data_IF_183582793586
#
_entry.id   IF_183582793586
#
_cell.length_a   1.000
_cell.length_b   1.000
_cell.length_c   1.000
_cell.angle_alpha   90.00
_cell.angle_beta   90.00
_cell.angle_gamma   90.00
#
_symmetry.space_group_name_H-M   'P 1'
#
loop_
_entity.id
_entity.type
_entity.pdbx_description
1 polymer ?
#
# COMPACT_ATOMS: atom_id res chain seq x y z
N UNK A 1 28.53 -28.27 37.96
CA UNK A 1 28.08 -27.35 38.91
C UNK A 1 27.01 -26.79 37.99
N UNK A 2 27.13 -26.49 36.58
CA UNK A 2 25.41 -25.95 36.03
C UNK A 2 24.09 -26.86 36.06
N UNK A 3 24.38 -28.17 35.64
CA UNK A 3 22.83 -29.12 35.81
C UNK A 3 22.43 -29.02 37.55
N UNK A 4 23.40 -28.89 38.06
CA UNK A 4 22.91 -28.90 39.59
C UNK A 4 22.16 -27.26 39.93
N UNK A 5 22.74 -26.36 39.28
CA UNK A 5 22.32 -25.27 39.51
C UNK A 5 20.99 -25.16 38.87
N UNK A 6 20.56 -25.77 38.17
CA UNK A 6 19.40 -26.37 36.86
C UNK A 6 18.73 -26.27 37.77
N UNK A 7 18.61 -27.79 38.36
CA UNK A 7 18.04 -28.49 39.48
C UNK A 7 17.64 -27.83 40.50
N UNK A 8 19.04 -27.06 41.15
CA UNK A 8 18.51 -26.09 42.74
C UNK A 8 17.29 -25.21 42.20
N UNK A 9 17.30 -24.56 40.66
CA UNK A 9 16.78 -23.26 40.63
C UNK A 9 15.25 -24.47 40.19
N UNK A 10 14.69 -25.04 39.74
CA UNK A 10 13.78 -25.80 39.63
C UNK A 10 13.13 -26.18 40.98
N UNK A 11 13.61 -26.49 41.85
CA UNK A 11 13.08 -26.86 43.01
C UNK A 11 12.89 -26.08 44.06
N UNK A 12 13.22 -24.51 43.53
CA UNK A 12 12.86 -22.99 44.15
C UNK A 12 13.95 -23.04 45.41
N UNK A 13 15.10 -23.76 45.25
CA UNK A 13 16.10 -22.95 46.38
C UNK A 13 16.72 -22.00 46.72
N UNK A 14 17.06 -21.56 47.81
CA UNK A 14 17.51 -20.14 48.13
C UNK A 14 18.59 -20.14 47.51
N UNK A 15 19.16 -18.68 47.51
CA UNK A 15 20.41 -18.74 46.71
C UNK A 15 21.54 -18.95 47.82
N UNK A 16 21.88 -19.50 48.64
CA UNK A 16 22.50 -19.39 49.43
C UNK A 16 22.80 -21.37 49.27
N UNK A 17 21.44 -21.98 49.74
CA UNK A 17 22.04 -23.64 49.17
C UNK A 17 23.01 -23.74 47.83
N UNK A 18 22.16 -22.58 46.39
CA UNK A 18 22.62 -22.84 45.13
C UNK A 18 24.05 -22.28 45.24
N UNK A 19 24.68 -21.36 46.17
CA UNK A 19 26.06 -21.34 45.91
C UNK A 19 26.61 -22.36 46.78
N UNK A 20 25.92 -22.56 47.75
CA UNK A 20 27.09 -23.92 48.62
C UNK A 20 27.33 -25.01 47.86
N UNK A 21 25.97 -25.28 46.60
CA UNK A 21 26.12 -26.52 46.27
C UNK A 21 27.23 -26.64 45.20
N UNK A 22 26.84 -24.73 44.19
CA UNK A 22 27.83 -24.88 43.23
C UNK A 22 29.29 -25.08 44.00
N UNK A 23 29.85 -24.39 45.34
CA UNK A 23 31.03 -25.28 45.91
C UNK A 23 31.37 -26.72 46.20
N UNK A 24 30.06 -27.12 46.28
CA UNK A 24 30.33 -28.42 46.73
C UNK A 24 30.84 -29.29 45.15
N UNK A 25 30.15 -28.90 44.09
CA UNK A 25 30.60 -29.10 42.53
C UNK A 25 31.70 -28.65 42.01
N UNK A 26 32.66 -28.07 42.47
CA UNK A 26 34.10 -28.27 42.60
C UNK A 26 34.80 -26.68 42.00
N UNK A 27 33.74 -25.56 42.39
CA UNK A 27 33.87 -24.27 41.90
C UNK A 27 34.21 -23.67 42.65
N UNK A 28 35.60 -22.85 42.98
CA UNK A 28 35.77 -22.08 44.28
C UNK A 28 35.04 -21.64 44.96
N UNK A 29 34.66 -21.38 46.10
CA UNK A 29 33.61 -20.93 47.05
C UNK A 29 33.77 -18.98 46.54
N UNK A 30 35.00 -18.41 46.58
CA UNK A 30 35.65 -17.15 46.17
C UNK A 30 34.82 -16.84 44.56
N UNK A 31 34.62 -17.56 43.97
CA UNK A 31 34.09 -17.51 42.49
C UNK A 31 32.66 -18.07 42.50
N UNK A 32 31.98 -18.86 43.37
CA UNK A 32 30.65 -19.72 43.37
C UNK A 32 29.62 -18.06 42.54
N UNK A 33 29.53 -17.02 43.45
CA UNK A 33 28.66 -16.05 42.75
C UNK A 33 29.05 -15.62 41.14
N UNK A 34 30.31 -15.69 41.18
CA UNK A 34 30.29 -15.00 39.82
C UNK A 34 30.52 -15.75 38.59
N UNK A 35 29.93 -17.51 38.99
CA UNK A 35 30.18 -18.30 38.24
C UNK A 35 28.58 -18.77 38.22
N UNK A 36 27.76 -18.39 39.54
CA UNK A 36 26.31 -18.48 39.34
C UNK A 36 25.48 -17.01 38.33
N UNK A 37 26.47 -15.76 38.37
CA UNK A 37 25.45 -15.19 37.50
C UNK A 37 26.22 -15.20 36.03
N UNK A 38 27.31 -15.82 35.87
CA UNK A 38 28.01 -16.22 34.63
C UNK A 38 27.05 -17.41 33.48
N UNK A 39 26.25 -18.28 34.56
CA UNK A 39 25.55 -19.19 34.09
C UNK A 39 24.02 -19.22 34.07
N UNK A 40 23.16 -18.30 34.67
CA UNK A 40 21.85 -17.57 34.42
C UNK A 40 21.92 -17.07 33.52
N UNK A 41 20.84 -17.25 32.64
CA UNK A 41 20.36 -17.31 31.51
C UNK A 41 20.06 -15.72 31.42
N UNK A 42 20.58 -14.84 30.50
CA UNK A 42 20.70 -13.42 30.09
C UNK A 42 20.01 -12.99 28.96
N UNK A 43 19.18 -11.85 29.11
CA UNK A 43 18.05 -11.88 27.99
C UNK A 43 18.94 -11.53 26.62
N UNK A 44 17.98 -11.81 25.50
CA UNK A 44 18.49 -12.27 23.98
C UNK A 44 19.42 -10.47 23.78
N UNK A 45 19.74 -10.15 22.69
CA UNK A 45 20.51 -9.07 22.49
C UNK A 45 19.20 -8.45 21.92
N UNK A 46 18.42 -8.79 21.06
CA UNK A 46 17.24 -8.00 20.56
C UNK A 46 15.92 -7.63 21.56
N UNK A 47 15.90 -8.37 22.62
CA UNK A 47 15.25 -8.32 23.80
C UNK A 47 15.19 -6.66 24.79
N UNK A 48 16.87 -6.77 24.77
CA UNK A 48 17.78 -5.43 25.12
C UNK A 48 17.12 -4.76 24.75
N UNK A 49 17.35 -4.55 23.11
CA UNK A 49 17.01 -2.94 22.13
C UNK A 49 15.75 -2.89 22.05
N UNK A 50 14.81 -3.99 22.36
CA UNK A 50 13.53 -4.00 22.11
C UNK A 50 12.94 -3.14 23.25
N UNK A 51 13.83 -3.38 24.53
CA UNK A 51 13.58 -2.47 25.53
C UNK A 51 13.95 -1.30 25.55
N UNK A 52 14.97 -1.34 24.94
CA UNK A 52 15.49 0.59 25.46
C UNK A 52 14.85 1.29 24.79
N UNK A 53 14.49 0.64 23.44
CA UNK A 53 13.81 1.70 22.19
C UNK A 53 12.14 2.14 22.39
N UNK A 54 11.50 0.99 23.64
CA UNK A 54 10.52 1.55 24.12
C UNK A 54 10.59 2.10 25.55
N UNK A 55 11.62 2.89 25.77
CA UNK A 55 12.26 3.80 26.91
C UNK A 55 12.26 4.97 26.60
N UNK A 56 12.56 4.97 25.85
CA UNK A 56 13.67 6.53 25.19
C UNK A 56 13.99 6.71 23.41
N UNK A 57 13.61 5.87 22.93
CA UNK A 57 13.63 5.58 21.71
C UNK A 57 15.37 6.03 21.17
N UNK A 58 16.17 6.27 21.91
CA UNK A 58 17.73 6.29 22.55
C UNK A 58 18.33 5.20 23.34
N UNK A 59 19.50 4.46 23.03
CA UNK A 59 20.07 3.54 23.42
C UNK A 59 21.13 3.60 23.97
N UNK A 60 21.54 4.57 25.12
CA UNK A 60 22.42 5.23 25.54
C UNK A 60 23.43 4.02 26.63
N UNK A 61 22.45 3.04 26.96
CA UNK A 61 23.15 1.84 27.71
C UNK A 61 23.53 0.87 26.66
N UNK A 62 23.06 0.40 25.68
CA UNK A 62 23.16 -0.36 25.00
C UNK A 62 24.74 -1.06 24.84
N UNK A 63 25.75 -0.24 24.84
CA UNK A 63 27.50 -1.17 24.92
C UNK A 63 27.87 -1.84 26.12
N UNK A 64 27.10 -1.24 27.14
CA UNK A 64 26.96 -1.57 28.58
C UNK A 64 26.07 -2.95 28.35
N UNK A 65 25.28 -2.82 28.31
CA UNK A 65 24.11 -3.99 28.49
C UNK A 65 24.26 -5.40 27.49
N UNK A 66 24.46 -4.99 26.69
CA UNK A 66 25.43 -5.71 25.34
C UNK A 66 26.56 -6.58 25.75
N UNK A 67 27.43 -6.15 26.21
CA UNK A 67 28.60 -6.66 27.16
C UNK A 67 28.36 -7.19 28.14
N UNK A 68 26.90 -7.39 28.86
CA UNK A 68 27.44 -7.93 30.68
C UNK A 68 26.42 -9.12 29.71
N UNK A 69 26.44 -9.32 28.30
CA UNK A 69 25.68 -10.91 28.22
C UNK A 69 26.40 -11.13 27.06
N UNK A 70 27.78 -10.93 26.48
CA UNK A 70 28.83 -11.63 26.53
C UNK A 70 29.35 -11.00 24.82
N UNK A 71 28.77 -9.87 24.47
CA UNK A 71 28.37 -9.31 23.10
C UNK A 71 29.82 -8.32 23.02
N UNK A 72 31.02 -9.09 22.35
CA UNK A 72 32.15 -7.91 22.18
C UNK A 72 31.95 -6.72 21.94
N UNK A 73 32.74 -5.73 22.30
CA UNK A 73 32.83 -4.15 22.20
C UNK A 73 32.57 -3.88 20.35
N UNK A 74 33.70 -4.27 20.21
CA UNK A 74 33.58 -4.43 18.83
C UNK A 74 32.54 -4.56 17.41
N UNK A 75 31.45 -5.49 18.05
CA UNK A 75 30.03 -5.71 17.36
C UNK A 75 28.98 -4.61 18.01
N UNK A 76 29.12 -4.25 18.83
CA UNK A 76 28.05 -3.26 19.21
C UNK A 76 27.65 -1.95 18.45
N UNK A 77 28.23 -1.65 17.74
CA UNK A 77 27.94 -0.91 16.46
C UNK A 77 26.82 -1.47 15.35
N UNK A 78 27.14 -2.92 15.34
CA UNK A 78 26.09 -3.67 14.69
C UNK A 78 24.56 -3.23 14.93
N UNK A 79 24.45 -3.92 15.89
CA UNK A 79 22.73 -4.04 16.77
C UNK A 79 22.56 -2.28 17.17
N UNK A 80 23.54 -1.36 17.08
CA UNK A 80 23.11 -0.07 17.14
C UNK A 80 22.23 0.27 16.13
N UNK A 81 22.96 0.17 14.60
CA UNK A 81 22.48 0.63 13.80
C UNK A 81 21.30 -0.85 13.15
N UNK A 82 20.92 -1.94 13.29
CA UNK A 82 20.50 -3.12 13.37
C UNK A 82 18.99 -2.68 13.98
N UNK A 83 18.91 -1.82 15.05
CA UNK A 83 18.19 -1.73 16.18
C UNK A 83 16.97 -0.34 15.52
N UNK A 84 17.33 0.44 14.27
CA UNK A 84 16.31 1.14 13.53
C UNK A 84 15.96 0.19 12.32
N UNK A 85 14.45 -0.10 12.16
CA UNK A 85 13.97 -0.81 11.28
C UNK A 85 14.22 0.36 9.88
N UNK A 86 14.51 -0.83 8.89
CA UNK A 86 13.86 -0.05 7.29
C UNK A 86 12.73 -1.35 6.82
N UNK A 87 11.80 0.19 6.28
CA UNK A 87 10.81 -0.80 5.92
C UNK A 87 11.29 -1.95 4.88
N UNK A 88 9.91 -3.15 4.79
CA UNK A 88 10.07 -3.94 3.71
C UNK A 88 10.11 -3.06 2.37
N UNK A 89 10.91 -3.75 1.17
CA UNK A 89 11.01 -3.31 -0.13
C UNK A 89 9.48 -2.86 -0.30
N UNK A 90 8.69 -4.20 -0.32
CA UNK A 90 7.41 -3.68 -0.65
C UNK A 90 6.72 -2.45 -0.59
N UNK A 91 7.13 -2.25 0.90
CA UNK A 91 6.27 -0.99 1.72
C UNK A 91 7.08 0.17 1.05
N UNK A 92 8.25 0.25 0.92
CA UNK A 92 8.90 1.01 -0.05
C UNK A 92 8.72 1.41 -1.22
N UNK A 93 8.46 0.52 -2.24
CA UNK A 93 7.84 0.56 -3.48
C UNK A 93 6.49 0.97 -3.49
N UNK A 94 5.55 1.15 -2.02
CA UNK A 94 4.10 1.73 -2.17
C UNK A 94 4.19 2.51 -1.61
N UNK A 95 5.18 3.07 -1.13
CA UNK A 95 5.38 4.04 -0.78
C UNK A 95 6.52 5.23 -1.91
N UNK A 96 6.58 4.44 -2.97
CA UNK A 96 7.34 5.82 -3.75
C UNK A 96 6.11 5.34 -5.07
N UNK A 97 4.95 4.53 -5.28
CA UNK A 97 4.04 4.62 -5.99
C UNK A 97 2.90 5.61 -5.43
N UNK A 98 3.45 5.91 -4.39
CA UNK A 98 1.67 6.77 -3.68
C UNK A 98 2.54 7.98 -3.75
N UNK A 99 3.63 8.25 -4.20
CA UNK A 99 4.18 9.86 -4.01
C UNK A 99 5.18 10.27 -2.74
N UNK A 100 4.78 9.26 -1.93
CA UNK A 100 5.21 10.03 -0.63
C UNK A 100 6.97 10.21 -0.79
N UNK A 101 7.38 9.98 -1.27
CA UNK A 101 8.88 10.71 -1.57
C UNK A 101 9.01 11.58 -2.36
N UNK A 102 8.03 12.46 -3.02
CA UNK A 102 8.10 13.49 -3.89
C UNK A 102 6.99 14.83 -2.98
N UNK A 103 7.89 15.50 -2.74
CA UNK A 103 7.17 16.32 -1.72
C UNK A 103 6.40 17.43 -1.76
N UNK A 104 6.30 17.96 -3.11
CA UNK A 104 5.68 18.81 -3.90
C UNK A 104 4.02 18.01 -4.25
N UNK A 105 4.04 16.37 -4.57
CA UNK A 105 2.95 15.89 -4.88
C UNK A 105 2.13 15.53 -3.41
N UNK A 106 2.92 15.05 -2.50
CA UNK A 106 2.73 14.78 -1.52
C UNK A 106 2.13 16.13 -0.20
N UNK A 107 2.43 17.02 -0.78
CA UNK A 107 1.56 18.83 -0.25
C UNK A 107 0.54 18.82 -0.56
N UNK A 108 0.33 18.32 -2.30
CA UNK A 108 -0.82 18.81 -3.49
C UNK A 108 -2.06 17.84 -2.20
N UNK A 109 -1.54 16.60 -2.36
CA UNK A 109 -2.31 15.68 -2.03
C UNK A 109 -3.07 15.69 -0.15
N UNK A 110 -2.04 16.51 0.13
CA UNK A 110 -2.18 16.23 1.70
C UNK A 110 -2.33 15.02 2.26
N UNK A 111 -1.09 14.30 1.77
CA UNK A 111 -0.63 12.99 2.61
C UNK A 111 -0.33 12.76 3.49
N UNK A 112 0.24 13.92 4.46
CA UNK A 112 0.97 14.18 5.65
C UNK A 112 -0.28 14.60 6.09
N UNK A 113 -1.31 14.87 5.81
CA UNK A 113 -2.40 15.70 7.28
C UNK A 113 -2.82 14.60 8.15
N UNK A 114 -3.58 15.15 8.70
CA UNK A 114 -3.53 14.41 10.29
C UNK A 114 -2.86 13.23 10.72
N UNK A 115 -1.35 13.46 10.46
CA UNK A 115 -0.71 12.39 11.43
C UNK A 115 -0.13 13.08 12.20
N UNK A 116 -0.68 11.47 13.42
CA UNK A 116 -1.05 11.82 14.85
C UNK A 116 -0.19 11.24 15.61
N UNK A 117 0.68 12.42 16.18
CA UNK A 117 1.56 11.97 17.23
C UNK A 117 1.81 10.84 17.68
N UNK A 118 0.82 10.45 18.66
CA UNK A 118 1.31 9.09 19.27
C UNK A 118 1.38 7.90 18.09
N UNK A 119 1.19 8.00 16.74
CA UNK A 119 1.55 7.37 15.77
C UNK A 119 3.33 7.15 15.85
N UNK A 120 3.86 8.64 15.73
CA UNK A 120 5.08 8.61 15.88
C UNK A 120 5.59 8.24 16.89
N UNK A 121 5.26 8.48 18.40
CA UNK A 121 5.89 7.62 19.77
C UNK A 121 6.27 6.55 19.63
N UNK A 122 5.06 5.58 18.93
CA UNK A 122 5.00 3.76 19.13
C UNK A 122 5.42 3.69 17.67
N UNK A 123 5.90 4.08 16.93
CA UNK A 123 6.61 3.39 15.48
C UNK A 123 8.46 3.79 15.64
N UNK A 124 8.27 4.87 16.55
CA UNK A 124 9.45 5.10 17.46
C UNK A 124 10.23 4.37 18.58
N UNK A 125 9.10 3.38 19.27
CA UNK A 125 9.88 2.83 20.31
C UNK A 125 10.05 0.91 19.46
N UNK A 126 9.25 1.02 18.11
CA UNK A 126 9.16 -0.58 17.65
C UNK A 126 10.61 -0.06 16.41
N UNK A 127 11.37 0.98 16.62
CA UNK A 127 12.77 1.17 15.51
C UNK A 127 12.46 2.36 14.60
N UNK A 128 11.09 2.35 14.53
CA UNK A 128 11.22 2.94 13.03
C UNK A 128 11.18 4.56 13.22
N UNK A 129 11.97 5.03 12.00
CA UNK A 129 12.04 6.69 12.51
C UNK A 129 11.00 7.10 12.10
N UNK A 130 10.65 8.65 12.58
CA UNK A 130 9.92 9.58 12.33
C UNK A 130 9.16 9.74 11.07
N UNK A 131 10.39 9.92 9.89
CA UNK A 131 10.50 9.73 8.76
C UNK A 131 9.64 8.74 8.21
N UNK A 132 10.15 7.40 8.38
CA UNK A 132 9.15 6.31 7.52
C UNK A 132 7.85 6.24 8.24
N UNK A 133 7.57 6.70 9.64
CA UNK A 133 6.34 6.65 9.98
C UNK A 133 5.31 7.51 9.12
N UNK A 134 6.28 8.72 9.21
CA UNK A 134 5.12 9.90 8.14
C UNK A 134 5.22 9.24 6.51
N UNK A 135 5.55 8.37 6.16
CA UNK A 135 6.04 7.67 5.38
C UNK A 135 4.57 6.83 4.48
N UNK A 136 4.97 5.88 5.86
CA UNK A 136 3.96 5.08 6.29
C UNK A 136 2.90 5.75 6.32
N UNK A 137 2.36 7.42 6.78
CA UNK A 137 1.33 7.86 6.68
C UNK A 137 0.80 8.09 5.30
N UNK A 138 1.89 8.33 4.69
CA UNK A 138 1.41 9.15 3.51
C UNK A 138 0.81 8.12 2.27
N UNK A 139 1.58 6.79 2.60
CA UNK A 139 0.92 6.00 1.45
C UNK A 139 -0.18 5.71 2.25
N UNK A 140 -1.03 5.46 3.42
CA UNK A 140 -2.28 4.60 3.60
C UNK A 140 -3.18 5.20 3.09
N UNK A 141 -3.93 5.87 2.37
CA UNK A 141 -4.76 6.77 2.10
C UNK A 141 -5.57 5.83 1.22
N UNK A 142 -6.47 5.40 1.48
CA UNK A 142 -7.67 4.64 0.19
C UNK A 142 -7.96 6.02 -1.42
N UNK A 143 -6.97 5.84 -1.86
CA UNK A 143 -7.46 6.50 -3.17
C UNK A 143 -8.91 6.59 -4.29
N UNK A 144 -9.37 7.29 -4.75
CA UNK A 144 -10.79 7.23 -5.65
C UNK A 144 -10.33 6.20 -6.36
N UNK A 145 -11.25 5.42 -6.82
CA UNK A 145 -11.08 3.94 -7.91
C UNK A 145 -10.84 4.66 -9.18
N UNK A 146 -10.52 4.55 -10.58
CA UNK A 146 -10.32 4.78 -11.70
C UNK A 146 -11.93 5.20 -12.13
N UNK A 147 -13.23 4.40 -12.13
CA UNK A 147 -14.39 4.68 -11.86
C UNK A 147 -14.68 5.91 -11.86
N UNK A 148 -14.59 5.85 -10.39
CA UNK A 148 -14.80 7.30 -9.72
C UNK A 148 -13.51 8.70 -10.39
N UNK A 149 -12.38 8.86 -10.67
CA UNK A 149 -11.75 9.69 -11.06
C UNK A 149 -12.20 10.03 -13.14
N UNK A 150 -13.14 8.98 -13.33
CA UNK A 150 -13.54 9.26 -14.90
C UNK A 150 -14.70 9.88 -14.67
N UNK A 151 -15.47 9.80 -13.53
CA UNK A 151 -16.64 10.64 -13.41
C UNK A 151 -16.28 11.91 -12.78
N UNK A 152 -15.27 12.25 -12.00
CA UNK A 152 -14.70 13.58 -11.68
C UNK A 152 -14.24 14.35 -12.78
N UNK A 153 -13.60 13.46 -14.11
CA UNK A 153 -13.18 14.45 -15.14
C UNK A 153 -14.38 14.47 -16.48
N UNK A 154 -15.33 13.51 -16.44
CA UNK A 154 -16.20 14.77 -17.07
C UNK A 154 -17.50 15.33 -15.94
N UNK A 155 -17.14 15.46 -15.01
CA UNK A 155 -18.01 16.75 -14.32
C UNK A 155 -17.06 17.97 -14.43
N UNK A 156 -15.87 17.90 -15.16
CA UNK A 156 -15.18 18.91 -15.38
C UNK A 156 -14.42 19.11 -13.62
N UNK A 157 -14.12 18.58 -12.66
CA UNK A 157 -13.65 18.68 -11.68
C UNK A 157 -12.42 18.50 -11.37
N UNK A 158 -11.43 17.54 -12.27
CA UNK A 158 -10.38 17.14 -12.47
C UNK A 158 -9.84 17.79 -14.08
N UNK A 159 -8.66 17.76 -14.71
CA UNK A 159 -8.32 17.50 -15.47
C UNK A 159 -7.81 16.31 -16.14
N UNK A 160 -7.43 16.10 -17.35
CA UNK A 160 -6.40 14.74 -17.34
C UNK A 160 -5.51 14.20 -16.98
N UNK A 161 -4.47 15.66 -16.66
CA UNK A 161 -3.37 15.42 -16.13
C UNK A 161 -3.49 15.07 -14.68
N UNK A 162 -4.66 15.71 -13.87
CA UNK A 162 -4.99 15.14 -12.19
C UNK A 162 -5.70 13.52 -12.53
N UNK A 163 -6.31 13.01 -13.69
CA UNK A 163 -6.79 11.91 -13.92
C UNK A 163 -5.22 10.60 -14.02
N UNK A 164 -4.51 11.25 -15.13
CA UNK A 164 -3.38 10.20 -14.89
C UNK A 164 -2.05 10.22 -14.18
N UNK A 165 -2.55 11.25 -12.94
CA UNK A 165 -1.69 11.72 -11.92
C UNK A 165 -2.46 10.73 -10.75
N UNK A 166 -3.90 10.37 -10.66
CA UNK A 166 -4.84 8.99 -9.71
C UNK A 166 -4.19 7.84 -10.54
N UNK A 167 -4.43 7.45 -12.04
CA UNK A 167 -4.24 6.11 -12.50
C UNK A 167 -2.67 5.78 -12.00
N UNK A 168 -1.57 6.65 -11.53
CA UNK A 168 -0.29 6.61 -11.55
C UNK A 168 -0.27 6.25 -10.41
N UNK A 169 -1.13 6.92 -9.25
CA UNK A 169 -0.97 6.30 -7.71
C UNK A 169 -1.85 5.12 -7.29
N UNK A 170 -3.00 4.66 -8.26
CA UNK A 170 -3.39 3.04 -8.44
C UNK A 170 -2.64 2.48 -8.67
N UNK A 171 -1.75 2.81 -9.19
CA UNK A 171 -0.19 1.83 -9.86
C UNK A 171 -0.81 0.68 -11.16
N UNK A 172 -1.26 1.83 -11.72
CA UNK A 172 -2.21 1.51 -13.43
C UNK A 172 -0.72 1.77 -14.36
N UNK A 173 -0.31 0.65 -14.67
CA UNK A 173 1.04 0.78 -15.56
C UNK A 173 0.73 1.82 -16.83
N UNK A 174 2.07 2.27 -17.45
CA UNK A 174 1.92 3.79 -18.14
C UNK A 174 0.86 3.51 -19.22
N UNK A 175 1.52 1.99 -19.64
CA UNK A 175 0.72 1.61 -21.14
C UNK A 175 -0.55 1.74 -21.45
N UNK A 176 -1.01 1.49 -20.09
CA UNK A 176 -2.52 1.06 -19.50
C UNK A 176 -3.27 2.79 -19.74
N UNK A 177 -2.73 3.75 -19.07
CA UNK A 177 -3.32 4.89 -18.82
C UNK A 177 -4.35 5.74 -19.46
N UNK A 178 -3.69 5.86 -21.06
CA UNK A 178 -3.89 6.69 -21.71
C UNK A 178 -5.44 5.62 -22.61
N UNK A 179 -4.98 4.18 -22.57
CA UNK A 179 -6.28 3.72 -23.07
C UNK A 179 -7.32 3.37 -21.75
N UNK A 180 -7.08 3.31 -20.68
CA UNK A 180 -8.24 3.48 -19.96
C UNK A 180 -9.09 4.75 -19.76
N UNK A 181 -8.38 5.56 -20.27
CA UNK A 181 -8.70 7.18 -20.08
C UNK A 181 -9.66 7.11 -21.50
N UNK A 182 -9.25 6.18 -22.15
CA UNK A 182 -9.78 6.42 -23.70
C UNK A 182 -11.15 5.45 -23.81
N UNK A 183 -11.45 4.89 -22.78
CA UNK A 183 -12.93 4.25 -22.34
C UNK A 183 -13.74 4.86 -21.30
N UNK A 184 -13.18 5.84 -20.72
CA UNK A 184 -14.04 6.63 -20.01
C UNK A 184 -15.48 7.34 -20.20
N UNK A 185 -15.04 8.01 -21.87
CA UNK A 185 -15.86 8.59 -22.34
C UNK A 185 -16.80 7.69 -23.00
N UNK A 186 -18.79 8.01 -22.91
CA UNK A 186 -19.53 7.51 -23.04
C UNK A 186 -19.58 7.33 -24.68
N UNK A 187 -19.31 6.21 -25.44
CA UNK A 187 -20.16 6.25 -26.79
C UNK A 187 -21.55 5.98 -27.14
N UNK A 188 -21.74 6.94 -28.44
CA UNK A 188 -23.13 7.13 -28.63
C UNK A 188 -24.41 5.90 -28.55
N UNK A 189 -25.25 6.34 -27.88
CA UNK A 189 -26.34 5.06 -27.54
C UNK A 189 -26.84 4.82 -29.00
N UNK A 190 -27.37 3.68 -29.53
CA UNK A 190 -27.77 3.24 -30.50
C UNK A 190 -28.91 3.94 -31.32
N UNK A 191 -29.66 4.53 -30.16
CA UNK A 191 -30.60 5.49 -30.41
C UNK A 191 -30.02 6.59 -30.97
N UNK A 192 -29.30 6.97 -30.40
CA UNK A 192 -28.15 8.47 -30.97
C UNK A 192 -27.88 8.74 -32.42
N UNK A 193 -27.20 7.23 -32.09
CA UNK A 193 -26.38 6.73 -33.65
C UNK A 193 -27.72 6.90 -35.03
N UNK A 194 -29.32 6.04 -35.09
CA UNK A 194 -30.32 6.50 -35.42
C UNK A 194 -30.88 7.66 -35.57
N UNK A 195 -30.50 8.08 -34.40
CA UNK A 195 -31.42 9.51 -34.85
C UNK A 195 -30.38 10.69 -35.71
N UNK A 196 -29.19 10.40 -35.18
CA UNK A 196 -27.95 11.28 -36.42
C UNK A 196 -27.87 10.42 -37.47
N UNK A 197 -27.94 9.56 -37.89
CA UNK A 197 -27.99 9.11 -38.91
C UNK A 197 -29.04 9.80 -39.50
N UNK A 198 -30.31 9.93 -39.32
CA UNK A 198 -31.77 10.42 -39.65
C UNK A 198 -31.60 12.18 -40.49
N UNK A 199 -31.24 12.61 -39.22
CA UNK A 199 -30.42 13.67 -39.06
C UNK A 199 -29.66 14.12 -40.04
N UNK A 200 -29.20 13.50 -40.81
CA UNK A 200 -28.03 14.15 -41.46
C UNK A 200 -26.66 14.21 -40.95
N UNK A 201 -26.34 14.01 -39.86
CA UNK A 201 -25.36 14.15 -38.82
C UNK A 201 -24.32 13.23 -38.72
N UNK A 202 -24.46 11.95 -38.74
CA UNK A 202 -23.63 10.67 -39.44
C UNK A 202 -24.12 10.16 -40.44
N UNK A 203 -22.35 9.77 -41.39
CA UNK A 203 -22.59 9.54 -42.51
C UNK A 203 -22.81 7.50 -42.57
N UNK A 204 -23.08 6.80 -43.32
CA UNK A 204 -23.53 5.13 -42.75
C UNK A 204 -21.91 4.79 -42.64
N UNK A 205 -21.31 5.69 -42.72
CA UNK A 205 -19.87 3.99 -42.03
C UNK A 205 -19.47 4.89 -40.67
N UNK A 206 -19.88 6.14 -40.31
CA UNK A 206 -19.70 6.49 -38.78
C UNK A 206 -20.78 5.27 -38.12
N UNK A 207 -22.03 5.26 -38.62
CA UNK A 207 -23.30 4.70 -37.99
C UNK A 207 -22.44 3.14 -37.74
N UNK A 208 -21.72 2.54 -38.85
CA UNK A 208 -21.44 1.02 -38.66
C UNK A 208 -20.12 1.43 -37.84
N UNK A 209 -19.26 1.89 -37.41
CA UNK A 209 -18.09 2.30 -36.19
C UNK A 209 -18.47 2.82 -35.25
N UNK A 210 -19.65 3.10 -34.97
CA UNK A 210 -20.31 3.52 -33.63
C UNK A 210 -20.75 1.85 -33.61
N UNK A 211 -21.68 0.76 -33.95
CA UNK A 211 -21.78 -0.38 -33.62
C UNK A 211 -20.51 -1.48 -33.64
N UNK A 212 -19.49 -0.91 -34.13
CA UNK A 212 -18.51 -1.65 -34.11
C UNK A 212 -17.89 -1.46 -32.43
N UNK A 213 -18.13 0.04 -32.19
CA UNK A 213 -17.45 0.32 -30.36
C UNK A 213 -18.61 -0.24 -29.62
N UNK A 214 -19.59 -0.64 -29.73
CA UNK A 214 -20.98 -1.02 -28.94
C UNK A 214 -20.38 -2.00 -28.62
N UNK A 215 -19.56 -2.87 -29.41
CA UNK A 215 -19.03 -4.76 -29.30
C UNK A 215 -19.81 -5.53 -30.03
N UNK A 216 -20.32 -4.76 -31.33
CA UNK A 216 -20.93 -6.02 -32.30
C UNK A 216 -20.10 -6.50 -33.08
N UNK A 217 -19.96 -7.75 -33.86
CA UNK A 217 -19.07 -8.37 -34.73
C UNK A 217 -19.27 -7.60 -36.05
N UNK A 218 -18.04 -7.62 -36.98
CA UNK A 218 -18.50 -7.01 -37.77
C UNK A 218 -19.64 -7.25 -38.68
N UNK A 219 -20.61 -8.76 -39.18
CA UNK A 219 -21.55 -8.97 -39.66
C UNK A 219 -22.76 -8.49 -38.65
N UNK A 220 -22.79 -8.29 -37.60
CA UNK A 220 -23.67 -7.40 -36.69
C UNK A 220 -23.57 -5.81 -36.60
N UNK A 221 -22.87 -5.56 -36.69
CA UNK A 221 -22.43 -4.00 -37.11
C UNK A 221 -22.44 -3.54 -38.46
N UNK A 222 -22.56 -4.51 -39.58
CA UNK A 222 -23.04 -4.02 -40.93
C UNK A 222 -24.88 -4.41 -41.01
N UNK A 223 -25.10 -5.42 -40.43
CA UNK A 223 -26.90 -5.46 -40.27
C UNK A 223 -27.39 -4.42 -39.51
N UNK A 224 -26.77 -3.85 -38.41
CA UNK A 224 -27.29 -2.96 -38.08
C UNK A 224 -27.73 -1.34 -38.54
N UNK A 225 -26.40 -1.24 -39.71
CA UNK A 225 -26.21 -0.38 -39.80
C UNK A 225 -27.41 -0.22 -41.25
N UNK A 226 -27.34 -1.79 -42.04
CA UNK A 226 -28.25 -1.46 -43.23
C UNK A 226 -29.26 -1.12 -42.65
N UNK A 227 -29.88 -1.55 -41.28
CA UNK A 227 -31.70 -1.47 -40.66
C UNK A 227 -31.48 -0.13 -40.37
N UNK A 228 -30.69 0.88 -39.87
CA UNK A 228 -30.66 2.16 -39.19
C UNK A 228 -30.86 2.96 -40.52
N UNK A 229 -30.29 2.24 -42.05
CA UNK A 229 -30.22 3.55 -43.22
C UNK A 229 -32.10 3.01 -43.63
N UNK A 230 -32.37 1.99 -43.58
CA UNK A 230 -33.94 1.56 -44.04
C UNK A 230 -34.92 2.08 -43.07
N UNK A 231 -34.58 2.40 -41.91
CA UNK A 231 -35.72 2.84 -40.63
C UNK A 231 -35.59 4.39 -40.71
N UNK A 232 -34.12 5.30 -41.11
CA UNK A 232 -34.04 6.49 -41.37
C UNK A 232 -35.05 7.35 -42.63
N UNK A 233 -34.82 5.90 -43.70
CA UNK A 233 -36.23 6.46 -44.83
C UNK A 233 -37.34 6.86 -45.02
N UNK A 234 -37.71 7.90 -45.58
CA UNK A 234 -38.80 8.56 -45.30
C UNK A 234 -39.96 6.99 -45.57
N UNK A 235 -41.21 6.90 -45.25
CA UNK A 235 -42.02 6.13 -44.80
C UNK A 235 -42.71 7.20 -46.01
N UNK A 236 -42.98 6.58 -47.29
CA UNK A 236 -43.57 6.95 -48.30
C UNK A 236 -45.14 7.25 -47.60
N UNK A 237 -45.70 8.30 -47.84
CA UNK A 237 -46.92 8.91 -46.80
C UNK A 237 -47.72 7.88 -47.71
N UNK A 238 -47.73 7.50 -46.49
CA UNK A 238 -49.28 6.39 -46.32
C UNK A 238 -50.21 7.22 -46.94
N UNK A 239 -50.46 7.08 -47.91
CA UNK A 239 -52.23 7.82 -49.00
C UNK A 239 -52.48 6.78 -48.43
N UNK A 240 -53.85 7.72 -46.81
CA UNK A 240 -54.60 6.81 -46.17
C UNK A 240 -55.88 7.38 -47.15
N UNK A 241 -56.99 6.38 -47.43
CA UNK A 241 -57.70 6.47 -48.19
C UNK A 241 -58.59 7.90 -48.12
N UNK A 242 -58.65 8.85 -47.49
CA UNK A 242 -59.05 10.07 -47.21
C UNK A 242 -58.55 11.10 -47.90
N UNK A 243 -56.96 11.05 -48.65
CA UNK A 243 -56.51 11.81 -49.67
C UNK A 243 -56.84 11.26 -51.62
N UNK A 244 -57.65 10.20 -51.60
CA UNK A 244 -58.20 10.13 -52.56
C UNK A 244 -59.16 10.55 -53.22
N UNK A 245 -59.98 11.46 -52.66
CA UNK A 245 -61.50 12.06 -53.02
C UNK A 245 -62.02 13.26 -52.92
N UNK A 246 -60.65 14.20 -53.38
CA UNK A 246 -60.94 15.33 -54.23
C UNK A 246 -60.89 15.60 -55.40
#
# INVERSE_FOLDING_TARGET
AMLLVQGDLQQARSRDIILKDISIADINPKYAEQYLDAILTKPASTDIIAYGLRKDFRLPDLDRDLQKIGIHPEYTHLYRELAYQIPPVADIITMAVREAFTPEIAARFGQYQDYPKPLEEWAEKKGLSKEWSERYWAAHWSLPSASQGFEMLHRGIITHSDLDMLLRALDVMPFWRDKLTGIAYRRLTRVDVRRMYKAGVLTREEVYEAYLQHGYTDENARRMTEFTVQWAMPKEASITRSDILT
#
